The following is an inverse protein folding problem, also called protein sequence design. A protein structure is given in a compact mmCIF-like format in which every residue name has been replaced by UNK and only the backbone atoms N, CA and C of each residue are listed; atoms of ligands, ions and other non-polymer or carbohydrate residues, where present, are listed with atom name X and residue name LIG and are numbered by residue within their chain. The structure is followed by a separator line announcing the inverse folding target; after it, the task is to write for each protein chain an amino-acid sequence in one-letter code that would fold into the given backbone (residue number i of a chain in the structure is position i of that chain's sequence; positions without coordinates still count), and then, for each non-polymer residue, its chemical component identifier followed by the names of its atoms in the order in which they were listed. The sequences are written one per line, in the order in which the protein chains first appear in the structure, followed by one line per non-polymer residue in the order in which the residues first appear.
data_IF_066581245541
#
_entry.id   IF_066581245541
#
_cell.length_a   1.000
_cell.length_b   1.000
_cell.length_c   1.000
_cell.angle_alpha   90.00
_cell.angle_beta   90.00
_cell.angle_gamma   90.00
#
_symmetry.space_group_name_H-M   'P 1'
#
loop_
_entity.id
_entity.type
_entity.pdbx_description
1 polymer ?
#
# COMPACT_ATOMS: atom_id res chain seq x y z
N UNK A 1 12.94 -3.30 -34.10
CA UNK A 1 12.13 -1.27 -33.52
C UNK A 1 12.87 -0.80 -32.65
N UNK A 2 13.37 0.28 -32.16
CA UNK A 2 13.87 1.02 -31.18
C UNK A 2 12.46 0.68 -29.70
N UNK A 3 12.84 0.40 -28.83
CA UNK A 3 12.12 1.00 -27.72
C UNK A 3 12.59 2.16 -27.18
N UNK A 4 11.56 2.67 -26.98
CA UNK A 4 11.26 3.99 -25.87
C UNK A 4 11.86 3.90 -24.51
N UNK A 5 13.24 4.20 -23.75
CA UNK A 5 13.78 3.65 -22.66
C UNK A 5 12.45 4.17 -21.79
N UNK A 6 12.70 3.38 -20.67
CA UNK A 6 11.74 3.42 -19.37
C UNK A 6 11.14 4.57 -18.92
N UNK A 7 12.61 5.10 -18.88
CA UNK A 7 12.65 6.66 -17.80
C UNK A 7 11.63 7.53 -18.72
N UNK A 8 11.80 7.43 -20.04
CA UNK A 8 11.30 8.71 -21.18
C UNK A 8 9.66 7.87 -21.16
N UNK A 9 9.45 6.67 -21.25
CA UNK A 9 8.13 6.13 -20.81
C UNK A 9 7.40 6.54 -19.62
N UNK A 10 7.90 6.73 -18.28
CA UNK A 10 7.87 7.12 -17.01
C UNK A 10 7.01 8.09 -17.37
N UNK A 11 7.96 9.37 -18.09
CA UNK A 11 7.76 10.79 -17.90
C UNK A 11 6.42 11.02 -18.35
N UNK A 12 6.54 10.46 -19.74
CA UNK A 12 5.33 10.30 -20.49
C UNK A 12 3.80 10.31 -20.02
N UNK A 13 3.97 9.13 -18.79
CA UNK A 13 2.75 8.31 -18.15
C UNK A 13 2.64 9.29 -17.21
N UNK A 14 3.50 10.11 -16.68
CA UNK A 14 2.86 11.25 -15.64
C UNK A 14 2.61 12.13 -15.82
N UNK A 15 2.92 12.46 -16.77
CA UNK A 15 1.68 14.17 -17.38
C UNK A 15 0.34 13.47 -18.06
N UNK A 16 0.23 12.01 -18.36
CA UNK A 16 -0.94 11.83 -18.98
C UNK A 16 -1.86 11.06 -17.91
N UNK A 17 -1.58 11.05 -16.71
CA UNK A 17 -1.63 10.22 -15.39
C UNK A 17 -2.70 11.43 -14.57
N UNK A 18 -4.13 11.61 -15.07
CA UNK A 18 -5.17 12.12 -15.41
C UNK A 18 -6.37 11.03 -14.52
N UNK A 19 -6.14 10.66 -13.51
CA UNK A 19 -6.64 9.94 -12.23
C UNK A 19 -6.61 8.58 -12.90
N UNK A 20 -5.69 7.66 -13.46
CA UNK A 20 -5.26 6.47 -13.52
C UNK A 20 -5.96 5.81 -15.27
N UNK A 21 -6.96 6.69 -15.63
CA UNK A 21 -7.72 5.99 -16.91
C UNK A 21 -6.93 5.66 -17.87
N UNK A 22 -6.13 7.07 -18.26
CA UNK A 22 -5.12 6.89 -19.21
C UNK A 22 -4.29 5.73 -19.18
N UNK A 23 -3.80 5.71 -18.28
CA UNK A 23 -2.52 4.74 -18.00
C UNK A 23 -3.20 2.55 -18.09
N UNK A 24 -4.72 2.88 -18.35
CA UNK A 24 -4.93 1.40 -18.54
C UNK A 24 -4.97 1.29 -20.03
N UNK A 25 -5.18 2.09 -20.42
CA UNK A 25 -5.08 2.03 -22.24
C UNK A 25 -3.76 1.72 -22.66
N UNK A 26 -2.36 2.16 -21.82
CA UNK A 26 -1.16 1.96 -22.23
C UNK A 26 -0.77 0.52 -21.74
N UNK A 27 -1.68 -0.06 -20.72
CA UNK A 27 -1.56 -1.41 -20.63
C UNK A 27 -1.74 -2.48 -21.73
N UNK A 28 -2.10 -2.06 -22.79
CA UNK A 28 -3.01 -2.74 -23.74
C UNK A 28 -1.86 -2.68 -25.43
N UNK A 29 -1.09 -1.65 -25.36
CA UNK A 29 -0.07 -1.20 -26.24
C UNK A 29 0.78 -2.28 -26.38
N UNK A 30 1.56 -2.88 -25.46
CA UNK A 30 2.43 -3.96 -25.86
C UNK A 30 3.29 -4.22 -24.88
N UNK A 31 4.03 -5.32 -24.69
CA UNK A 31 4.36 -6.04 -23.08
C UNK A 31 5.49 -5.32 -22.67
N UNK A 32 6.29 -3.73 -23.54
CA UNK A 32 7.60 -2.79 -22.77
C UNK A 32 6.52 -2.13 -22.02
N UNK A 33 5.39 -1.50 -22.81
CA UNK A 33 4.74 -0.54 -22.38
C UNK A 33 3.47 -1.10 -20.81
N UNK A 34 2.74 -1.83 -21.29
CA UNK A 34 2.63 -2.91 -20.15
C UNK A 34 3.14 -2.64 -18.55
N UNK A 35 5.01 -3.53 -18.89
CA UNK A 35 5.60 -3.41 -17.48
C UNK A 35 5.52 -2.17 -17.07
N UNK A 36 5.68 -1.26 -18.20
CA UNK A 36 6.36 0.44 -17.34
C UNK A 36 4.92 0.70 -16.37
N UNK A 37 3.72 0.92 -17.54
CA UNK A 37 2.42 1.25 -17.18
C UNK A 37 1.38 0.43 -15.70
N UNK A 38 2.00 -0.24 -15.52
CA UNK A 38 1.55 -1.46 -14.31
C UNK A 38 2.55 -1.06 -12.98
N UNK A 39 3.88 -0.78 -13.55
CA UNK A 39 4.89 0.22 -12.61
C UNK A 39 4.00 1.18 -11.87
N UNK A 40 3.61 2.08 -12.73
CA UNK A 40 3.35 3.30 -12.22
C UNK A 40 1.86 3.18 -11.88
N UNK A 41 0.99 2.69 -12.44
CA UNK A 41 -0.06 2.23 -12.07
C UNK A 41 -0.54 1.85 -10.49
N UNK A 42 0.65 1.09 -9.91
CA UNK A 42 0.67 0.21 -8.57
C UNK A 42 1.54 1.22 -7.90
N UNK A 43 2.12 2.59 -8.14
CA UNK A 43 2.78 3.41 -7.14
C UNK A 43 2.33 3.82 -6.17
N UNK A 44 0.33 4.29 -6.10
CA UNK A 44 -0.32 5.07 -4.66
C UNK A 44 -1.21 4.11 -4.78
N UNK A 45 -0.89 3.28 -3.72
CA UNK A 45 -2.31 2.74 -2.63
C UNK A 45 -3.57 3.53 -2.55
N UNK A 46 -3.54 4.86 -2.27
CA UNK A 46 -4.69 6.04 -2.06
C UNK A 46 -6.07 5.64 -3.65
N UNK A 47 -5.17 5.74 -4.75
CA UNK A 47 -5.29 5.37 -5.79
C UNK A 47 -6.64 3.94 -6.20
N UNK A 48 -6.33 2.86 -4.85
CA UNK A 48 -6.64 1.31 -5.46
C UNK A 48 -8.00 1.48 -5.20
N UNK A 49 -8.60 0.76 -5.67
CA UNK A 49 -10.27 0.56 -5.24
C UNK A 49 -10.22 -1.04 -5.16
N UNK A 50 -11.23 -1.71 -4.60
CA UNK A 50 -11.75 -2.94 -4.74
C UNK A 50 -10.73 -4.03 -5.35
N UNK A 51 -11.28 -4.00 -6.73
CA UNK A 51 -10.41 -5.27 -7.27
C UNK A 51 -9.22 -5.00 -7.38
N UNK A 52 -8.39 -4.24 -7.12
CA UNK A 52 -6.69 -3.74 -7.01
C UNK A 52 -6.57 -4.24 -5.40
N UNK A 53 -7.25 -4.46 -4.55
CA UNK A 53 -7.27 -5.12 -3.16
C UNK A 53 -7.42 -6.75 -3.35
N UNK A 54 -8.70 -6.98 -4.37
CA UNK A 54 -8.71 -8.73 -4.53
C UNK A 54 -7.59 -9.29 -4.95
N UNK A 55 -6.47 -8.43 -6.12
CA UNK A 55 -5.46 -8.50 -6.69
C UNK A 55 -4.22 -8.90 -5.43
N UNK A 56 -3.90 -8.02 -4.79
CA UNK A 56 -3.17 -8.11 -3.74
C UNK A 56 -3.51 -9.20 -2.33
N UNK A 57 -4.81 -9.26 -2.57
CA UNK A 57 -5.18 -10.57 -1.56
C UNK A 57 -5.08 -11.67 -2.63
N UNK A 58 -4.78 -12.26 -3.62
CA UNK A 58 -4.16 -13.12 -4.57
C UNK A 58 -2.77 -13.20 -4.42
N UNK A 59 -1.74 -11.83 -4.40
CA UNK A 59 -0.83 -11.74 -4.39
C UNK A 59 0.28 -12.25 -2.79
N UNK A 60 -1.06 -12.49 -1.52
CA UNK A 60 -0.55 -13.44 -0.25
C UNK A 60 0.35 -14.64 -0.93
N UNK A 61 1.43 -14.37 0.45
CA UNK A 61 2.31 -15.41 0.65
C UNK A 61 1.04 -16.77 0.95
N UNK A 62 2.01 -17.94 0.78
CA UNK A 62 0.97 -19.02 0.86
C UNK A 62 1.14 -19.04 2.99
N UNK A 63 1.59 -18.28 3.17
CA UNK A 63 1.57 -18.47 4.68
C UNK A 63 0.26 -17.60 5.60
N UNK A 64 0.26 -16.62 5.26
CA UNK A 64 -0.74 -15.52 5.01
C UNK A 64 -1.75 -16.08 4.83
N UNK A 65 -1.84 -16.51 3.61
CA UNK A 65 -3.56 -16.90 3.02
C UNK A 65 -4.21 -18.41 3.89
N UNK A 66 -3.16 -19.20 4.54
CA UNK A 66 -3.24 -19.90 5.67
C UNK A 66 -3.55 -19.18 7.11
N UNK A 67 -3.02 -18.35 7.20
CA UNK A 67 -3.44 -17.31 8.10
C UNK A 67 -4.70 -16.83 8.29
N UNK A 68 -5.18 -16.13 6.76
CA UNK A 68 -6.70 -15.74 6.75
C UNK A 68 -7.15 -17.39 7.04
N UNK A 69 -7.00 -17.91 5.93
CA UNK A 69 -8.05 -19.50 6.06
C UNK A 69 -8.41 -20.03 7.56
N UNK A 70 -7.29 -19.98 8.52
CA UNK A 70 -7.07 -20.59 10.03
C UNK A 70 -8.37 -19.74 10.66
N UNK A 71 -8.31 -18.29 10.12
CA UNK A 71 -9.57 -17.69 10.66
C UNK A 71 -11.25 -17.64 10.43
N UNK A 72 -11.57 -18.15 9.38
CA UNK A 72 -12.92 -18.34 8.52
C UNK A 72 -12.77 -17.73 7.77
N UNK A 73 -11.50 -16.52 7.19
CA UNK A 73 -11.33 -15.74 5.95
C UNK A 73 -11.19 -15.92 4.61
N UNK A 74 -11.94 -16.27 3.85
CA UNK A 74 -11.97 -17.13 2.66
C UNK A 74 -12.44 -16.11 1.76
N UNK A 75 -11.41 -14.63 0.98
CA UNK A 75 -11.58 -14.10 0.09
C UNK A 75 -11.58 -14.30 -1.04
N UNK A 76 -13.14 -14.10 -1.64
CA UNK A 76 -13.07 -14.62 -2.95
C UNK A 76 -12.16 -14.14 -4.10
N UNK A 77 -10.73 -14.41 -4.92
CA UNK A 77 -10.30 -13.96 -5.19
C UNK A 77 -10.42 -14.31 -7.09
N UNK A 78 -10.43 -13.48 -7.92
CA UNK A 78 -10.67 -13.64 -9.85
C UNK A 78 -10.22 -14.12 -10.50
N UNK A 79 -8.77 -14.84 -9.90
CA UNK A 79 -8.15 -15.31 -10.85
C UNK A 79 -7.44 -16.47 -9.37
N UNK A 80 -7.38 -17.91 -10.04
CA UNK A 80 -6.30 -18.87 -9.21
C UNK A 80 -5.19 -19.00 -9.56
N UNK A 81 -4.78 -18.02 -10.85
CA UNK A 81 -3.29 -18.16 -11.50
C UNK A 81 -2.78 -16.81 -10.92
N UNK A 82 -1.19 -17.62 -10.87
CA UNK A 82 0.07 -16.81 -10.12
C UNK A 82 -0.03 -15.20 -10.75
N UNK A 83 -0.10 -14.22 -10.17
CA UNK A 83 -0.30 -12.95 -10.44
C UNK A 83 0.96 -12.88 -11.42
N UNK A 84 0.55 -12.31 -12.14
CA UNK A 84 2.15 -12.02 -13.83
C UNK A 84 3.06 -10.80 -12.96
N UNK A 85 2.52 -9.73 -11.97
CA UNK A 85 3.86 -8.98 -11.90
C UNK A 85 3.64 -8.84 -10.02
N UNK A 86 4.51 -8.68 -9.22
CA UNK A 86 5.09 -8.25 -7.92
C UNK A 86 4.31 -6.70 -7.85
N UNK A 87 3.01 -6.89 -7.98
CA UNK A 87 1.76 -5.38 -7.50
C UNK A 87 2.42 -5.02 -6.53
N UNK A 88 2.77 -5.48 -4.91
CA UNK A 88 3.22 -5.18 -3.95
C UNK A 88 4.91 -4.10 -3.97
N UNK A 89 5.53 -4.85 -4.70
CA UNK A 89 7.07 -4.13 -4.95
C UNK A 89 6.76 -2.66 -5.43
N UNK A 90 5.87 -2.76 -6.25
CA UNK A 90 5.67 -1.17 -7.01
C UNK A 90 4.87 -0.11 -6.33
N UNK A 91 4.87 -0.34 -5.05
CA UNK A 91 4.28 0.73 -4.23
C UNK A 91 5.27 1.62 -3.52
N UNK A 92 4.99 2.76 -4.04
CA UNK A 92 6.05 4.07 -3.19
C UNK A 92 5.67 4.81 -2.25
N UNK A 93 3.66 4.73 -2.32
CA UNK A 93 3.21 5.81 -1.59
C UNK A 93 1.92 4.71 -0.74
N UNK A 94 2.48 4.78 0.28
CA UNK A 94 1.29 3.37 1.07
C UNK A 94 0.71 4.24 2.17
N UNK A 95 -0.72 3.79 1.95
CA UNK A 95 -1.73 4.72 2.81
C UNK A 95 -2.48 3.24 3.98
N UNK A 96 -2.50 3.77 4.90
CA UNK A 96 -2.89 2.71 6.22
C UNK A 96 -4.46 2.34 6.24
N UNK A 97 -5.00 4.10 6.06
CA UNK A 97 -6.33 4.38 6.40
C UNK A 97 -6.79 3.79 5.15
N UNK A 98 -6.22 3.84 3.84
CA UNK A 98 -6.55 3.49 3.03
C UNK A 98 -7.04 2.08 2.55
N UNK A 99 -6.24 1.14 2.93
CA UNK A 99 -6.10 -0.16 3.08
C UNK A 99 -7.18 -0.72 4.16
N UNK A 100 -7.16 -0.12 4.80
CA UNK A 100 -8.18 -0.54 6.47
C UNK A 100 -9.42 -0.24 5.84
N UNK A 101 -9.71 0.69 4.80
CA UNK A 101 -11.20 1.30 4.48
C UNK A 101 -11.56 -0.08 3.47
N UNK A 102 -10.50 0.00 2.29
CA UNK A 102 -10.62 -0.90 1.12
C UNK A 102 -10.68 -2.11 1.20
N UNK A 103 -10.06 -2.75 2.73
CA UNK A 103 -10.32 -4.13 3.31
C UNK A 103 -11.56 -4.11 3.85
N UNK A 104 -11.91 -3.50 4.38
CA UNK A 104 -13.36 -3.08 4.79
C UNK A 104 -14.78 -3.57 3.88
N UNK A 105 -14.38 -3.27 3.33
CA UNK A 105 -15.06 -2.65 1.79
C UNK A 105 -15.61 -3.86 1.20
N UNK A 106 -14.14 -4.60 0.91
CA UNK A 106 -13.82 -5.62 0.44
C UNK A 106 -14.83 -6.76 0.81
N UNK A 107 -14.41 -6.82 2.01
CA UNK A 107 -15.42 -8.14 2.88
C UNK A 107 -16.70 -7.97 2.97
N UNK A 108 -16.55 -6.57 3.26
CA UNK A 108 -18.68 -6.46 2.90
C UNK A 108 -19.35 -6.52 1.73
N UNK A 109 -18.54 -6.34 0.61
CA UNK A 109 -18.70 -6.61 -0.95
C UNK A 109 -18.86 -8.02 -0.63
N UNK A 110 -18.14 -9.02 -0.28
CA UNK A 110 -18.28 -10.68 -0.50
C UNK A 110 -18.75 -11.04 0.58
N UNK A 111 -19.33 -10.51 1.28
CA UNK A 111 -20.23 -10.92 2.44
C UNK A 111 -20.04 -12.04 2.95
N UNK A 112 -18.79 -12.23 3.10
CA UNK A 112 -17.87 -13.46 3.95
C UNK A 112 -17.54 -13.31 5.54
N UNK A 113 -18.33 -12.47 5.72
CA UNK A 113 -17.85 -12.25 7.32
C UNK A 113 -19.20 -11.50 8.11
N UNK A 114 -20.06 -12.32 9.04
CA UNK A 114 -20.73 -11.28 10.20
C UNK A 114 -20.15 -10.03 10.21
N UNK A 115 -21.19 -9.18 10.61
CA UNK A 115 -20.99 -7.78 11.15
C UNK A 115 -20.33 -7.60 12.04
N UNK A 116 -20.33 -8.38 13.52
CA UNK A 116 -19.93 -8.67 14.40
C UNK A 116 -18.73 -8.65 14.48
N UNK A 117 -18.16 -9.28 13.44
CA UNK A 117 -16.26 -10.02 13.23
C UNK A 117 -15.94 -9.84 12.26
N UNK A 118 -16.59 -8.11 11.87
CA UNK A 118 -15.97 -7.65 10.48
C UNK A 118 -14.66 -6.94 10.88
N UNK A 119 -14.70 -6.20 12.07
CA UNK A 119 -13.63 -5.58 12.43
C UNK A 119 -12.37 -6.43 12.72
N UNK A 120 -12.38 -7.31 13.29
CA UNK A 120 -11.45 -8.46 13.90
C UNK A 120 -10.70 -9.16 12.39
N UNK A 121 -12.06 -9.36 11.68
CA UNK A 121 -11.65 -9.80 10.22
C UNK A 121 -10.98 -9.09 9.23
N UNK A 122 -11.17 -7.86 9.17
CA UNK A 122 -10.54 -6.64 8.58
C UNK A 122 -8.93 -6.28 9.08
N UNK A 123 -8.81 -6.79 10.72
CA UNK A 123 -7.55 -6.42 10.91
C UNK A 123 -6.89 -7.40 10.54
N UNK A 124 -6.85 -8.55 10.58
CA UNK A 124 -6.42 -9.72 9.90
C UNK A 124 -5.67 -9.55 8.68
N UNK A 125 -6.69 -9.32 7.72
CA UNK A 125 -6.41 -8.91 6.71
C UNK A 125 -5.55 -7.67 6.27
N UNK A 126 -5.85 -6.89 6.86
CA UNK A 126 -4.75 -5.20 6.78
C UNK A 126 -3.37 -5.63 7.42
N UNK A 127 -2.97 -6.42 8.48
CA UNK A 127 -1.90 -7.12 8.77
C UNK A 127 -1.14 -7.44 7.99
N UNK A 128 -1.82 -8.85 7.04
CA UNK A 128 -1.11 -9.79 6.28
C UNK A 128 -0.79 -8.49 4.93
N UNK A 129 -1.61 -7.75 4.43
CA UNK A 129 -1.30 -6.97 3.33
C UNK A 129 -0.32 -6.12 4.00
N UNK A 130 -0.29 -6.04 5.22
CA UNK A 130 1.05 -4.68 5.25
C UNK A 130 1.96 -4.66 5.51
N UNK A 131 2.05 -6.68 6.26
CA UNK A 131 3.58 -7.31 5.99
C UNK A 131 3.96 -7.60 4.99
N UNK A 132 3.20 -8.07 3.76
CA UNK A 132 3.61 -8.40 2.33
C UNK A 132 3.84 -6.69 1.85
N UNK A 133 3.46 -6.08 1.75
CA UNK A 133 3.89 -4.53 1.59
C UNK A 133 5.42 -4.23 2.02
N UNK A 134 5.70 -4.28 3.32
CA UNK A 134 7.25 -3.95 4.38
C UNK A 134 7.90 -5.44 3.74
N UNK A 135 7.62 -6.27 3.45
CA UNK A 135 8.73 -7.62 2.88
C UNK A 135 9.04 -7.37 1.75
N UNK A 136 7.95 -6.66 0.57
CA UNK A 136 7.95 -6.87 -1.17
C UNK A 136 8.66 -5.15 -1.51
N UNK A 137 8.65 -4.27 -0.27
CA UNK A 137 9.06 -2.83 -1.39
C UNK A 137 10.18 -2.73 -1.06
N UNK A 138 10.91 -2.50 -2.22
CA UNK A 138 12.09 -1.77 -1.65
C UNK A 138 12.67 -0.44 -1.08
N UNK A 139 12.04 0.45 -1.53
CA UNK A 139 12.07 1.54 -1.16
C UNK A 139 10.41 1.97 -0.93
N UNK A 140 10.04 2.37 -0.18
CA UNK A 140 8.99 3.62 0.24
C UNK A 140 9.63 5.44 0.08
N UNK A 141 8.29 5.49 -0.31
CA UNK A 141 8.59 7.10 -0.16
C UNK A 141 7.75 7.91 0.44
N UNK A 142 6.89 7.49 0.67
CA UNK A 142 5.36 8.01 1.46
C UNK A 142 5.04 6.93 2.07
N UNK A 143 4.44 7.13 3.61
CA UNK A 143 3.42 6.50 4.45
C UNK A 143 2.72 7.09 4.83
N UNK A 144 1.16 7.05 5.51
CA UNK A 144 0.34 7.85 5.76
C UNK A 144 -0.39 6.58 6.63
N UNK A 145 0.21 6.51 8.11
CA UNK A 145 -0.21 6.24 8.84
C UNK A 145 -1.22 6.72 9.99
N UNK A 146 -2.28 7.55 9.38
CA UNK A 146 -3.56 8.35 10.01
C UNK A 146 -4.18 6.82 9.37
N UNK A 147 -4.65 6.70 11.30
CA UNK A 147 -5.72 5.89 11.81
C UNK A 147 -6.93 6.03 10.81
N UNK A 148 -8.00 5.15 11.05
CA UNK A 148 -9.55 5.13 10.28
C UNK A 148 -10.11 4.12 11.55
N UNK A 149 -10.04 2.83 11.56
CA UNK A 149 -11.07 2.70 12.76
C UNK A 149 -10.06 1.17 13.08
N UNK A 150 -9.02 0.50 12.66
CA UNK A 150 -8.46 -0.35 13.42
C UNK A 150 -7.01 0.12 13.92
N UNK A 151 -6.41 -0.86 14.31
CA UNK A 151 -5.07 -0.39 15.13
C UNK A 151 -3.93 -0.20 13.78
N UNK A 152 -2.68 0.33 14.30
CA UNK A 152 -1.62 0.64 12.85
C UNK A 152 -1.32 -1.10 13.10
N UNK A 153 -0.38 -1.43 11.88
CA UNK A 153 0.36 -2.48 12.10
C UNK A 153 1.46 -1.92 13.00
N UNK A 154 2.26 -3.07 13.78
CA UNK A 154 3.37 -2.83 14.52
C UNK A 154 4.37 -2.86 13.45
N UNK A 155 5.00 -2.33 12.72
CA UNK A 155 5.77 -2.53 11.03
C UNK A 155 7.47 -2.54 12.13
N UNK A 156 7.80 -2.19 12.86
CA UNK A 156 8.89 -2.50 13.57
C UNK A 156 9.35 -3.86 14.16
N UNK A 157 8.31 -4.86 13.76
CA UNK A 157 7.88 -6.43 14.54
C UNK A 157 8.41 -7.24 13.08
N UNK A 158 8.54 -6.30 11.48
CA UNK A 158 8.72 -6.64 10.64
C UNK A 158 10.37 -7.00 10.36
N UNK A 159 11.39 -7.66 10.20
CA UNK A 159 12.40 -7.62 9.94
C UNK A 159 12.98 -6.87 8.79
N UNK A 160 12.36 -7.37 7.76
CA UNK A 160 11.81 -6.65 6.33
C UNK A 160 11.44 -5.35 5.93
N UNK A 161 10.68 -4.72 7.09
CA UNK A 161 10.54 -3.24 7.05
C UNK A 161 11.54 -2.71 6.85
N UNK A 162 12.51 -2.99 7.35
CA UNK A 162 13.86 -1.46 7.94
C UNK A 162 14.20 -1.19 6.16
N UNK A 163 14.57 -2.17 5.78
CA UNK A 163 14.54 -2.48 4.15
C UNK A 163 13.91 -1.35 3.57
N UNK A 164 12.86 -1.25 3.38
CA UNK A 164 11.93 -0.48 2.59
C UNK A 164 11.77 0.65 2.94
N UNK A 165 11.32 1.15 4.74
CA UNK A 165 11.48 1.96 5.29
C UNK A 165 12.53 3.08 5.71
N UNK A 166 13.70 2.43 4.97
CA UNK A 166 15.21 3.66 5.82
C UNK A 166 15.13 4.47 5.20
N UNK A 167 14.55 4.79 3.53
CA UNK A 167 14.69 5.88 2.81
C UNK A 167 13.09 6.41 2.75
N UNK A 168 12.40 6.32 3.35
CA UNK A 168 11.35 7.19 3.86
C UNK A 168 11.36 8.21 4.00
N UNK A 169 10.73 9.31 3.65
CA UNK A 169 11.09 10.82 2.96
C UNK A 169 9.98 11.69 3.85
N UNK A 170 8.71 10.89 3.62
CA UNK A 170 7.58 11.33 3.47
C UNK A 170 6.81 10.82 4.58
N UNK A 171 6.46 11.37 6.31
CA UNK A 171 5.43 10.24 6.84
C UNK A 171 3.96 11.12 6.85
N UNK A 172 2.54 10.49 7.16
CA UNK A 172 1.88 11.32 7.02
C UNK A 172 1.11 10.42 8.39
N UNK A 173 0.54 11.23 9.47
CA UNK A 173 -0.02 10.94 10.37
C UNK A 173 -1.57 11.78 11.15
N UNK A 174 -1.93 11.33 11.90
CA UNK A 174 -2.95 12.12 12.56
C UNK A 174 -2.75 12.55 13.67
N UNK A 175 -2.91 13.20 14.47
CA UNK A 175 -2.72 13.90 15.87
C UNK A 175 -3.31 12.89 17.00
N UNK A 176 -4.01 11.86 16.79
CA UNK A 176 -4.19 10.64 17.91
C UNK A 176 -3.27 9.56 17.90
N UNK A 177 -2.10 9.70 17.11
CA UNK A 177 -1.18 8.59 17.19
C UNK A 177 -0.17 8.97 17.98
N UNK A 178 0.22 7.35 19.17
CA UNK A 178 0.97 7.05 19.90
C UNK A 178 2.32 7.83 19.62
N UNK A 179 2.84 8.31 20.25
CA UNK A 179 4.30 8.53 20.63
C UNK A 179 4.99 7.20 20.42
N UNK A 180 4.95 6.45 20.54
CA UNK A 180 5.59 5.23 20.37
C UNK A 180 6.02 4.84 19.29
N UNK A 181 5.03 5.05 18.15
CA UNK A 181 5.54 4.71 16.87
C UNK A 181 6.32 5.73 16.12
N UNK A 182 6.54 6.52 16.53
CA UNK A 182 7.40 7.64 16.34
C UNK A 182 8.56 7.66 16.76
N UNK A 183 8.71 7.24 18.23
CA UNK A 183 9.78 6.27 18.15
C UNK A 183 10.25 5.79 18.03
N UNK A 184 9.61 4.75 17.26
CA UNK A 184 9.93 3.13 16.41
C UNK A 184 10.13 3.17 15.24
N UNK A 185 9.68 4.47 14.45
CA UNK A 185 10.60 5.48 13.12
C UNK A 185 11.39 6.05 13.74
N UNK A 186 11.77 6.38 14.11
CA UNK A 186 13.05 7.20 14.45
C UNK A 186 14.12 6.34 14.44
N UNK A 187 14.16 5.06 14.76
CA UNK A 187 15.15 4.09 14.63
C UNK A 187 15.70 3.04 13.11
N UNK A 188 14.37 3.81 12.42
CA UNK A 188 14.68 2.98 10.77
C UNK A 188 14.85 4.03 10.16
N UNK A 189 13.76 5.10 10.25
CA UNK A 189 13.32 6.31 9.27
C UNK A 189 14.12 6.84 9.49
N UNK A 190 15.61 7.29 8.80
CA UNK A 190 16.73 8.46 8.49
C UNK A 190 16.45 9.34 7.73
N UNK A 191 15.42 9.40 7.09
CA UNK A 191 16.02 10.50 5.69
C UNK A 191 14.22 11.34 5.51
N UNK A 192 13.57 11.32 6.84
CA UNK A 192 12.59 11.89 6.84
C UNK A 192 12.47 13.32 6.62
N UNK A 193 11.68 13.96 5.49
CA UNK A 193 11.62 15.26 5.09
C UNK A 193 11.02 16.00 5.43
N UNK A 194 9.52 15.16 5.54
CA UNK A 194 8.42 15.79 5.62
C UNK A 194 7.87 15.28 6.09
N UNK A 195 7.20 15.70 7.87
CA UNK A 195 5.86 15.32 8.31
C UNK A 195 4.37 16.33 8.52
N UNK A 196 3.54 15.35 7.77
CA UNK A 196 2.20 15.55 7.27
C UNK A 196 1.63 15.64 8.77
N UNK A 197 0.98 16.04 9.79
CA UNK A 197 -0.01 15.91 11.26
C UNK A 197 -0.89 16.48 10.72
N UNK A 198 -2.52 15.64 10.96
CA UNK A 198 -3.88 15.86 10.21
C UNK A 198 -4.46 15.74 11.45
N UNK A 199 -5.40 16.81 12.27
CA UNK A 199 -6.28 17.21 12.79
C UNK A 199 -7.51 17.21 12.30
N UNK A 200 -8.85 17.10 12.83
CA UNK A 200 -10.41 17.22 12.73
C UNK A 200 -10.76 18.58 11.97
N UNK A 201 -9.88 19.40 12.66
CA UNK A 201 -9.84 21.09 12.11
C UNK A 201 -8.56 21.38 11.21
N UNK A 202 -7.68 21.27 11.63
CA UNK A 202 -6.31 21.59 11.04
C UNK A 202 -5.37 20.77 10.60
N UNK A 203 -4.65 20.85 9.39
CA UNK A 203 -3.14 20.30 8.79
C UNK A 203 -2.28 21.11 8.92
N UNK A 204 -1.15 20.68 9.86
CA UNK A 204 0.34 21.02 9.82
C UNK A 204 1.31 20.48 9.31
N UNK A 205 2.12 21.28 8.66
CA UNK A 205 3.69 20.59 8.08
C UNK A 205 4.48 20.86 8.16
N UNK A 206 4.93 19.88 9.22
CA UNK A 206 6.70 20.07 9.12
C UNK A 206 7.52 19.88 8.13
N UNK A 207 8.45 20.63 7.96
CA UNK A 207 9.68 20.30 6.80
C UNK A 207 10.47 20.04 7.73
N UNK A 208 11.29 19.31 7.95
CA UNK A 208 12.43 18.85 8.38
C UNK A 208 13.86 19.15 7.40
N UNK A 209 14.44 20.61 7.94
CA UNK A 209 15.74 20.41 7.02
C UNK A 209 16.66 19.68 7.62
N UNK A 210 17.55 19.01 6.53
CA UNK A 210 18.51 18.03 7.19
C UNK A 210 19.63 19.02 7.58
N UNK A 211 20.12 18.54 8.94
CA UNK A 211 21.46 19.39 9.78
C UNK A 211 22.68 19.10 8.62
#
# INVERSE_FOLDING_TARGET
MSQIPVDCLEEIFEYLDDGGFTLHSCILVNRHWCAVSVRMFWRNSRKYNISHFNTLVSCLPTKSKEILSKNGINILTPTTKFPIFNYASFCKVLSINHVQRKTKELLIFQQIIPPQFLSNSANIVVHEICEMFMSQISVLKRLDISPYECDIPNFTLYPEAKDCLENLSELYCSSGISAKIFYQLSHICHNISLINIKNDEYCVDIKIIPL
#
